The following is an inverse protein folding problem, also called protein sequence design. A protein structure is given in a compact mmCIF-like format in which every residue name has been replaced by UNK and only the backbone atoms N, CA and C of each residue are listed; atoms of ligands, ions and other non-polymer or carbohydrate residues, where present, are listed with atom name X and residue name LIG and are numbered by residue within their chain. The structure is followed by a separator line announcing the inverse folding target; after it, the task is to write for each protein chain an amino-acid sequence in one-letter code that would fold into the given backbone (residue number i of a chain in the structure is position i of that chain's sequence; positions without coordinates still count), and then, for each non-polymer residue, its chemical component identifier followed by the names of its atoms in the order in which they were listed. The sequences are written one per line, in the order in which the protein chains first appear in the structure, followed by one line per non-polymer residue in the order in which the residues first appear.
data_IF_848918075977
#
_entry.id   IF_848918075977
#
_cell.length_a   1.000
_cell.length_b   1.000
_cell.length_c   1.000
_cell.angle_alpha   90.00
_cell.angle_beta   90.00
_cell.angle_gamma   90.00
#
_symmetry.space_group_name_H-M   'P 1'
#
loop_
_entity.id
_entity.type
_entity.pdbx_description
1 polymer ?
#
# COMPACT_ATOMS: atom_id res chain seq x y z
N UNK A 1 -3.71 -46.12 20.51
CA UNK A 1 -4.63 -44.62 21.01
C UNK A 1 -4.65 -44.11 21.23
N UNK A 2 -4.58 -43.71 22.85
CA UNK A 2 -3.71 -42.86 23.50
C UNK A 2 -2.86 -42.42 22.82
N UNK A 3 -1.61 -43.14 22.83
CA UNK A 3 -0.36 -42.10 22.30
C UNK A 3 -0.51 -41.23 20.85
N UNK A 4 -0.95 -41.72 19.59
CA UNK A 4 -1.65 -41.00 18.13
C UNK A 4 -1.85 -39.68 19.10
N UNK A 5 -2.79 -39.30 20.19
CA UNK A 5 -3.81 -38.44 20.38
C UNK A 5 -2.94 -37.65 21.14
N UNK A 6 -1.41 -38.04 22.20
CA UNK A 6 -1.19 -37.03 22.42
C UNK A 6 -0.03 -36.43 21.56
N UNK A 7 0.51 -37.36 20.08
CA UNK A 7 1.18 -36.94 19.06
C UNK A 7 0.61 -35.71 18.13
N UNK A 8 -1.33 -36.35 18.09
CA UNK A 8 -1.48 -35.21 17.10
C UNK A 8 -1.41 -33.97 18.29
N UNK A 9 -1.90 -33.73 19.53
CA UNK A 9 -1.98 -32.56 20.23
C UNK A 9 -1.00 -32.19 20.80
N UNK A 10 0.45 -32.36 20.44
CA UNK A 10 1.43 -32.28 21.12
C UNK A 10 2.39 -30.78 19.16
N UNK A 11 1.37 -32.00 18.03
CA UNK A 11 2.07 -31.53 16.74
C UNK A 11 0.97 -30.06 16.79
N UNK A 12 0.06 -30.34 17.16
CA UNK A 12 -0.83 -28.91 16.98
C UNK A 12 -0.46 -27.90 17.81
N UNK A 13 -0.24 -28.27 18.80
CA UNK A 13 0.45 -26.94 20.10
C UNK A 13 1.93 -26.46 19.16
N UNK A 14 2.71 -27.21 18.35
CA UNK A 14 3.92 -26.58 17.85
C UNK A 14 3.65 -25.73 16.79
N UNK A 15 2.68 -26.28 15.52
CA UNK A 15 1.96 -25.29 14.91
C UNK A 15 1.54 -24.39 15.26
N UNK A 16 0.71 -23.98 16.55
CA UNK A 16 0.12 -22.83 16.90
C UNK A 16 1.34 -21.94 17.44
N UNK A 17 2.51 -22.34 17.82
CA UNK A 17 3.91 -21.67 18.23
C UNK A 17 4.20 -20.85 17.42
N UNK A 18 4.83 -21.90 15.94
CA UNK A 18 5.55 -21.49 14.62
C UNK A 18 4.86 -20.37 14.34
N UNK A 19 2.98 -20.50 14.29
CA UNK A 19 2.02 -19.56 13.35
C UNK A 19 2.29 -18.56 14.31
N UNK A 20 2.54 -18.11 15.83
CA UNK A 20 2.70 -16.78 16.30
C UNK A 20 3.79 -16.32 16.24
N UNK A 21 4.98 -17.11 16.06
CA UNK A 21 6.60 -16.85 16.05
C UNK A 21 6.45 -16.19 14.23
N UNK A 22 6.14 -16.66 13.30
CA UNK A 22 5.97 -16.55 11.92
C UNK A 22 5.26 -14.97 12.33
N UNK A 23 3.93 -14.71 12.71
CA UNK A 23 3.06 -13.46 12.77
C UNK A 23 3.76 -12.60 13.44
N UNK A 24 4.63 -12.74 14.84
CA UNK A 24 5.37 -11.66 15.17
C UNK A 24 6.24 -11.21 14.54
N UNK A 25 7.63 -12.31 13.63
CA UNK A 25 8.59 -11.81 13.12
C UNK A 25 7.93 -10.97 12.01
N UNK A 26 7.23 -11.29 10.87
CA UNK A 26 6.36 -10.48 9.98
C UNK A 26 5.46 -8.81 10.48
N UNK A 27 5.65 -8.96 11.91
CA UNK A 27 5.47 -7.37 12.78
C UNK A 27 7.11 -6.72 12.75
N UNK A 28 7.64 -7.61 12.92
CA UNK A 28 9.04 -6.93 13.24
C UNK A 28 9.55 -6.89 11.92
N UNK A 29 9.45 -7.53 10.56
CA UNK A 29 9.70 -6.60 9.54
C UNK A 29 9.19 -5.04 9.11
N UNK A 30 8.07 -5.17 9.75
CA UNK A 30 7.23 -4.16 9.45
C UNK A 30 7.81 -3.00 9.97
N UNK A 31 8.10 -3.40 11.67
CA UNK A 31 8.49 -1.82 12.39
C UNK A 31 10.32 -1.88 11.89
N UNK A 32 10.79 -2.60 11.45
CA UNK A 32 12.42 -2.70 10.74
C UNK A 32 12.30 -1.71 9.90
N UNK A 33 11.84 -1.27 9.02
CA UNK A 33 11.26 -0.83 7.68
C UNK A 33 11.03 0.67 7.88
N UNK A 34 11.08 1.06 8.61
CA UNK A 34 11.10 2.54 8.65
C UNK A 34 12.34 3.09 9.04
N UNK A 35 12.09 4.79 8.26
CA UNK A 35 13.39 5.24 8.44
C UNK A 35 13.69 6.18 9.96
N UNK A 36 13.12 5.99 10.54
CA UNK A 36 12.71 6.66 11.78
C UNK A 36 12.59 5.17 12.97
N UNK A 37 13.26 5.09 14.12
CA UNK A 37 12.42 4.51 15.16
C UNK A 37 11.23 4.66 15.91
N UNK A 38 10.06 4.42 15.64
CA UNK A 38 8.74 5.05 16.65
C UNK A 38 8.65 5.72 17.66
N UNK A 39 9.40 4.79 18.35
CA UNK A 39 9.42 5.63 19.91
C UNK A 39 10.61 6.48 20.16
N UNK A 40 11.38 6.44 19.46
CA UNK A 40 12.33 7.64 20.40
C UNK A 40 12.70 9.03 18.80
N UNK A 41 12.31 8.23 17.55
CA UNK A 41 12.36 9.50 16.42
C UNK A 41 13.93 9.62 15.79
N UNK A 42 14.59 8.56 16.40
CA UNK A 42 16.12 8.32 15.73
C UNK A 42 15.99 8.12 14.31
N UNK A 43 16.52 8.39 13.73
CA UNK A 43 17.48 8.10 12.55
C UNK A 43 17.93 6.63 12.18
N UNK A 44 17.22 5.51 11.21
CA UNK A 44 17.60 4.26 11.64
C UNK A 44 18.80 4.36 10.68
N UNK A 45 19.84 3.30 11.32
CA UNK A 45 20.70 3.14 10.17
C UNK A 45 20.11 2.04 9.23
N UNK A 46 20.84 1.93 8.00
CA UNK A 46 20.30 0.80 6.86
C UNK A 46 21.25 -0.34 7.41
N UNK A 47 22.17 -0.22 7.42
CA UNK A 47 23.22 -1.51 8.13
C UNK A 47 22.01 -2.08 9.47
N UNK A 48 21.98 -1.95 10.34
CA UNK A 48 21.51 -2.06 11.54
C UNK A 48 19.81 -2.79 11.28
N UNK A 49 18.89 -1.78 10.04
CA UNK A 49 18.05 -2.60 9.69
C UNK A 49 18.20 -3.96 8.77
N UNK A 50 19.27 -4.16 8.06
CA UNK A 50 19.13 -5.04 7.58
C UNK A 50 19.42 -6.64 8.29
N UNK A 51 20.12 -6.22 9.41
CA UNK A 51 20.21 -7.18 10.54
C UNK A 51 19.39 -7.46 11.09
N UNK A 52 18.04 -6.45 11.28
CA UNK A 52 16.40 -6.67 11.83
C UNK A 52 15.85 -7.57 10.75
N UNK A 53 15.88 -7.12 9.50
CA UNK A 53 15.36 -7.70 8.85
C UNK A 53 15.80 -9.12 8.51
N UNK A 54 16.92 -9.55 8.34
CA UNK A 54 17.63 -11.26 8.68
C UNK A 54 17.13 -11.81 9.42
N UNK A 55 17.64 -11.27 11.10
CA UNK A 55 16.96 -11.87 12.02
C UNK A 55 15.56 -12.33 12.01
N UNK A 56 14.36 -11.34 11.71
CA UNK A 56 13.05 -11.53 11.09
C UNK A 56 13.11 -12.70 10.31
N UNK A 57 13.72 -13.16 9.68
CA UNK A 57 13.61 -13.61 8.43
C UNK A 57 14.09 -14.98 8.80
N UNK A 58 15.12 -15.37 9.79
CA UNK A 58 15.68 -16.47 10.06
C UNK A 58 14.60 -17.30 11.19
N UNK A 59 14.11 -16.42 12.26
CA UNK A 59 13.18 -16.89 12.69
C UNK A 59 11.76 -17.16 11.85
N UNK A 60 11.75 -17.22 10.98
CA UNK A 60 10.63 -17.47 10.10
C UNK A 60 11.21 -19.23 9.44
N UNK A 61 12.16 -18.74 8.90
CA UNK A 61 12.80 -19.75 8.39
C UNK A 61 12.56 -21.02 9.39
N UNK A 62 13.38 -20.83 10.74
CA UNK A 62 13.40 -21.90 11.46
C UNK A 62 11.62 -21.87 11.97
N UNK A 63 10.65 -21.90 11.89
CA UNK A 63 9.51 -21.89 12.78
C UNK A 63 8.86 -22.16 11.40
N UNK A 64 9.22 -22.52 10.20
CA UNK A 64 8.28 -23.02 8.64
C UNK A 64 9.26 -24.18 8.44
N UNK A 65 10.64 -24.81 9.47
CA UNK A 65 11.29 -25.56 8.91
C UNK A 65 10.66 -27.09 8.59
N UNK A 66 9.57 -27.52 8.99
CA UNK A 66 8.90 -28.69 8.37
C UNK A 66 7.71 -28.39 7.20
N UNK A 67 7.53 -27.32 7.05
CA UNK A 67 6.57 -26.88 5.89
C UNK A 67 7.24 -27.47 4.50
N UNK A 68 6.26 -28.19 3.54
CA UNK A 68 6.72 -28.58 2.73
C UNK A 68 7.71 -27.53 1.24
N UNK A 69 8.72 -27.49 0.44
CA UNK A 69 9.80 -26.79 -0.29
C UNK A 69 8.91 -25.44 -0.71
N UNK A 70 8.11 -25.68 -1.59
CA UNK A 70 7.03 -24.45 -2.11
C UNK A 70 7.14 -23.49 -1.02
N UNK A 71 6.98 -23.71 0.01
CA UNK A 71 6.52 -22.54 1.42
C UNK A 71 8.01 -21.60 1.50
N UNK A 72 8.89 -22.63 1.47
CA UNK A 72 10.38 -21.98 1.80
C UNK A 72 11.05 -21.60 0.70
N UNK A 73 10.67 -21.80 -0.51
CA UNK A 73 10.59 -20.80 -1.84
C UNK A 73 9.96 -19.46 -1.38
N UNK A 74 8.78 -19.47 -1.12
CA UNK A 74 7.81 -18.37 -0.74
C UNK A 74 8.43 -17.35 0.22
N UNK A 75 9.36 -17.93 0.92
CA UNK A 75 9.83 -16.84 2.29
C UNK A 75 11.40 -16.46 1.46
N UNK A 76 12.38 -17.58 0.55
CA UNK A 76 13.05 -16.63 -0.14
C UNK A 76 12.84 -15.83 -1.15
N UNK A 77 11.60 -16.08 -1.98
CA UNK A 77 11.08 -15.12 -2.76
C UNK A 77 11.13 -13.31 -1.46
N UNK A 78 10.37 -13.50 -0.87
CA UNK A 78 10.16 -12.58 0.55
C UNK A 78 11.73 -11.67 0.80
N UNK A 79 12.62 -12.37 1.19
CA UNK A 79 13.95 -12.36 1.42
C UNK A 79 14.52 -11.59 0.55
N UNK A 80 14.64 -11.95 -0.95
CA UNK A 80 15.34 -11.69 -1.76
C UNK A 80 15.22 -9.49 -2.10
N UNK A 81 13.97 -9.57 -1.45
CA UNK A 81 13.36 -7.92 -1.65
C UNK A 81 14.05 -7.20 -0.34
N UNK A 82 14.57 -7.58 0.30
CA UNK A 82 15.10 -6.92 1.45
C UNK A 82 16.70 -6.49 0.97
N UNK A 83 17.15 -6.69 -0.04
CA UNK A 83 18.16 -5.89 -0.57
C UNK A 83 17.64 -4.92 -1.18
N UNK A 84 16.51 -4.81 -2.04
CA UNK A 84 15.80 -3.47 -2.37
C UNK A 84 15.26 -2.30 -1.29
N UNK A 85 14.64 -3.12 -0.56
CA UNK A 85 14.19 -2.46 0.60
C UNK A 85 15.12 -1.49 1.41
N UNK A 86 16.47 -2.00 2.12
CA UNK A 86 17.60 -1.54 2.53
C UNK A 86 18.04 -0.26 1.63
N UNK A 87 18.16 -0.64 0.03
CA UNK A 87 18.55 0.41 -0.73
C UNK A 87 17.64 1.47 -0.74
N UNK A 88 16.19 1.38 -0.53
CA UNK A 88 15.06 2.60 -0.23
C UNK A 88 15.38 3.21 0.52
N UNK A 89 16.01 2.63 2.00
CA UNK A 89 15.94 3.47 3.01
C UNK A 89 17.09 4.54 2.90
N UNK A 90 18.42 3.95 1.98
CA UNK A 90 19.89 4.36 1.88
C UNK A 90 19.01 5.50 0.92
N UNK A 91 18.51 5.48 0.24
CA UNK A 91 18.09 6.42 -0.91
C UNK A 91 17.51 7.58 -0.54
N UNK A 92 16.19 6.98 0.73
CA UNK A 92 15.70 8.06 1.10
C UNK A 92 16.80 9.13 2.00
N UNK A 93 17.44 8.81 2.56
CA UNK A 93 17.70 9.52 3.52
C UNK A 93 19.24 10.07 2.53
N UNK A 94 19.71 9.60 1.16
CA UNK A 94 20.38 11.04 0.08
C UNK A 94 19.69 11.74 -0.08
N UNK A 95 18.69 11.32 -0.71
CA UNK A 95 17.08 12.83 -0.79
C UNK A 95 17.24 13.62 -0.29
N UNK A 96 17.08 13.15 1.55
CA UNK A 96 16.89 14.03 2.79
C UNK A 96 18.10 15.05 2.84
N UNK A 97 19.12 14.46 2.39
CA UNK A 97 20.10 15.10 2.40
C UNK A 97 20.86 15.80 1.55
N UNK A 98 20.05 15.89 0.35
CA UNK A 98 20.29 16.74 -0.99
C UNK A 98 19.10 17.80 -0.75
N UNK A 99 17.82 17.30 -0.35
CA UNK A 99 16.65 18.54 -0.37
C UNK A 99 17.08 19.55 0.95
N UNK A 100 17.94 18.81 1.77
CA UNK A 100 18.48 20.02 2.83
C UNK A 100 19.43 20.85 2.64
N UNK A 101 20.56 20.19 1.89
CA UNK A 101 21.51 20.81 1.05
C UNK A 101 21.24 21.90 0.80
N UNK A 102 20.26 21.58 -0.56
CA UNK A 102 19.66 22.88 -1.33
C UNK A 102 19.17 24.08 -0.45
N UNK A 103 19.01 24.04 0.47
CA UNK A 103 18.17 25.14 1.26
C UNK A 103 18.98 26.41 1.92
N UNK A 104 20.43 26.25 1.78
CA UNK A 104 20.84 26.99 2.30
C UNK A 104 21.12 27.88 3.72
N UNK A 105 21.01 26.81 4.71
CA UNK A 105 20.70 26.77 5.75
C UNK A 105 22.13 26.72 6.79
N UNK A 106 22.13 26.97 8.00
CA UNK A 106 23.29 27.36 8.58
C UNK A 106 23.26 25.89 9.30
N UNK A 107 24.28 25.45 9.96
CA UNK A 107 24.67 23.86 10.38
C UNK A 107 23.09 23.51 11.41
N UNK A 108 23.34 24.45 12.70
CA UNK A 108 22.07 24.31 13.04
C UNK A 108 20.94 23.89 12.67
N UNK A 109 20.77 24.87 11.96
CA UNK A 109 19.27 24.74 11.31
C UNK A 109 19.10 23.28 10.62
N UNK A 110 20.23 23.10 9.84
CA UNK A 110 20.52 21.58 8.74
C UNK A 110 20.22 20.49 10.07
N UNK A 111 20.87 20.49 11.11
CA UNK A 111 20.71 19.34 12.35
C UNK A 111 19.12 19.83 13.29
N UNK A 112 18.59 20.60 12.95
CA UNK A 112 17.13 20.45 13.40
C UNK A 112 16.12 20.26 11.95
N UNK A 113 16.58 20.35 11.29
CA UNK A 113 15.74 19.58 10.54
C UNK A 113 16.05 17.99 10.29
N UNK A 114 17.22 17.45 10.46
CA UNK A 114 17.31 16.25 10.16
C UNK A 114 17.07 15.42 11.90
N UNK A 115 16.82 15.86 12.62
CA UNK A 115 16.91 15.38 13.86
C UNK A 115 15.51 15.60 15.02
N UNK A 116 15.06 16.73 14.71
CA UNK A 116 13.37 17.07 14.83
C UNK A 116 12.55 16.95 14.41
N UNK A 117 12.73 17.87 12.75
CA UNK A 117 11.46 18.57 12.08
C UNK A 117 11.03 16.80 11.45
N UNK A 118 12.22 16.44 10.38
CA UNK A 118 11.54 15.29 9.43
C UNK A 118 11.05 13.98 10.44
N UNK A 119 12.18 13.57 11.36
CA UNK A 119 11.15 12.80 11.90
C UNK A 119 10.15 12.93 12.53
N UNK A 120 10.18 13.94 13.19
CA UNK A 120 8.66 14.69 13.69
C UNK A 120 7.23 14.76 12.89
N UNK A 121 7.24 14.88 11.63
CA UNK A 121 6.63 15.09 10.64
C UNK A 121 6.57 13.37 10.08
N UNK A 122 7.37 13.05 10.12
CA UNK A 122 7.23 11.58 9.31
C UNK A 122 6.25 10.68 10.42
N UNK A 123 6.75 10.85 12.02
CA UNK A 123 6.02 10.30 13.10
C UNK A 123 4.61 10.49 12.77
N UNK A 124 3.95 12.09 12.71
CA UNK A 124 3.02 11.95 12.72
C UNK A 124 2.17 11.74 11.63
N UNK A 125 3.00 10.98 10.34
CA UNK A 125 2.11 10.25 9.68
C UNK A 125 1.99 8.86 9.71
N UNK A 126 3.10 8.43 10.23
CA UNK A 126 3.33 7.02 10.57
C UNK A 126 1.53 6.82 11.75
N UNK A 127 1.44 7.66 12.65
CA UNK A 127 0.53 7.79 13.60
C UNK A 127 -0.88 7.54 13.19
N UNK A 128 -1.01 8.54 11.99
CA UNK A 128 -2.38 7.93 11.77
C UNK A 128 -2.61 7.10 10.72
N UNK A 129 -2.23 6.81 10.27
CA UNK A 129 -1.94 5.27 10.03
C UNK A 129 -2.79 3.82 10.66
N UNK A 130 -1.82 4.27 12.32
CA UNK A 130 -1.42 3.33 13.37
C UNK A 130 -3.07 2.82 13.41
N UNK A 131 -3.22 1.43 13.41
CA UNK A 131 -4.42 0.88 14.06
C UNK A 131 -4.35 0.63 15.44
N UNK A 132 -3.11 0.28 16.18
CA UNK A 132 -3.49 0.02 17.87
C UNK A 132 -3.46 1.22 18.31
N UNK A 133 -4.31 1.39 19.25
CA UNK A 133 -4.35 2.94 19.95
C UNK A 133 -3.32 3.18 21.15
N UNK A 134 -3.09 2.21 21.47
CA UNK A 134 -1.82 2.54 22.57
C UNK A 134 -0.60 3.14 21.85
N UNK A 135 -0.12 2.17 20.78
CA UNK A 135 1.01 2.31 19.88
C UNK A 135 0.61 3.78 19.26
N UNK A 136 -0.34 4.04 18.87
CA UNK A 136 -1.16 5.34 18.49
C UNK A 136 -0.46 6.77 18.93
N UNK A 137 -0.46 6.94 20.32
CA UNK A 137 -0.59 7.55 21.12
C UNK A 137 0.67 7.59 21.12
N UNK A 138 1.76 6.86 21.55
CA UNK A 138 3.14 6.58 21.84
C UNK A 138 4.08 7.72 20.61
N UNK A 139 3.69 7.03 19.73
CA UNK A 139 3.86 7.51 18.02
C UNK A 139 3.35 8.88 18.30
N UNK A 140 2.71 9.23 18.09
CA UNK A 140 1.74 10.86 18.08
C UNK A 140 2.56 12.09 19.10
N UNK A 141 2.80 11.18 20.57
CA UNK A 141 3.40 12.40 21.55
C UNK A 141 4.80 12.18 21.00
N UNK A 142 5.55 11.40 20.54
CA UNK A 142 6.94 11.57 20.38
C UNK A 142 7.02 12.19 18.85
N UNK A 143 5.97 12.05 18.39
CA UNK A 143 5.66 13.41 17.29
C UNK A 143 5.68 14.73 17.64
N UNK A 144 4.84 15.04 18.53
CA UNK A 144 4.49 16.34 18.92
C UNK A 144 5.70 17.07 19.55
N UNK A 145 6.36 15.76 21.10
CA UNK A 145 8.24 16.25 21.43
C UNK A 145 8.93 16.70 20.18
N UNK A 146 9.01 15.83 19.45
CA UNK A 146 9.70 16.35 18.72
C UNK A 146 9.61 17.83 17.36
N UNK A 147 8.07 17.96 17.47
CA UNK A 147 7.83 19.37 16.96
C UNK A 147 7.91 20.50 17.64
N UNK A 148 7.66 20.35 18.74
CA UNK A 148 7.63 21.50 19.88
C UNK A 148 8.65 22.52 19.96
N UNK A 149 9.73 22.45 19.45
CA UNK A 149 10.54 23.52 19.19
C UNK A 149 10.04 24.40 17.83
N UNK A 150 9.06 24.24 17.24
CA UNK A 150 8.19 25.22 16.29
C UNK A 150 7.37 26.46 17.11
N UNK A 151 7.05 25.66 18.50
CA UNK A 151 6.46 26.27 18.78
C UNK A 151 6.90 27.17 19.98
N UNK A 152 8.29 27.20 20.33
CA UNK A 152 9.11 28.01 21.10
C UNK A 152 9.85 29.07 20.50
N UNK A 153 9.24 30.25 20.51
CA UNK A 153 9.62 31.46 20.03
C UNK A 153 10.88 31.80 20.92
N UNK A 154 11.63 31.35 21.72
CA UNK A 154 12.63 31.52 22.86
C UNK A 154 13.94 30.54 22.37
N UNK A 155 13.33 29.22 21.41
CA UNK A 155 14.10 27.86 21.74
C UNK A 155 14.93 27.73 20.45
N UNK A 156 15.14 26.64 19.50
CA UNK A 156 16.30 26.93 18.67
C UNK A 156 15.93 27.56 17.37
N UNK A 157 14.66 28.41 17.57
CA UNK A 157 14.25 29.53 16.15
C UNK A 157 14.21 30.80 16.84
N UNK A 158 14.97 31.09 17.73
CA UNK A 158 15.06 32.70 18.10
C UNK A 158 15.96 33.39 17.15
N UNK A 159 15.31 34.57 16.94
CA UNK A 159 15.65 35.20 15.50
C UNK A 159 15.72 35.15 14.16
N UNK A 160 15.11 33.89 13.95
CA UNK A 160 14.46 33.18 12.50
C UNK A 160 13.52 34.14 12.16
N UNK A 161 12.91 34.29 11.27
CA UNK A 161 11.98 35.04 10.45
C UNK A 161 10.73 33.55 10.80
N UNK A 162 9.37 34.39 10.50
CA UNK A 162 8.19 33.25 10.24
C UNK A 162 8.29 32.70 9.21
N UNK A 163 8.59 33.29 8.29
CA UNK A 163 8.81 32.82 6.42
C UNK A 163 9.70 31.27 6.09
N UNK A 164 10.89 32.12 6.97
CA UNK A 164 12.09 30.84 7.04
C UNK A 164 11.48 29.44 7.85
N UNK A 165 10.75 29.59 8.98
CA UNK A 165 9.95 28.46 10.10
C UNK A 165 9.00 27.85 8.91
N UNK A 166 8.20 28.51 8.31
CA UNK A 166 8.05 27.75 7.39
C UNK A 166 8.07 27.25 6.17
N UNK A 167 8.83 27.36 5.38
CA UNK A 167 9.69 27.49 4.60
C UNK A 167 10.45 25.45 4.95
N UNK A 168 10.99 25.85 6.15
CA UNK A 168 11.40 25.00 6.96
C UNK A 168 10.41 23.60 7.22
N UNK A 169 9.65 24.04 7.53
CA UNK A 169 8.44 23.10 8.29
C UNK A 169 7.72 22.72 6.74
N UNK A 170 7.65 23.21 5.58
CA UNK A 170 7.41 22.63 4.65
C UNK A 170 8.22 21.62 3.86
N UNK A 171 9.55 22.12 4.16
CA UNK A 171 10.23 21.08 3.28
C UNK A 171 10.38 19.92 3.94
N UNK A 172 10.42 20.21 5.68
CA UNK A 172 10.65 18.72 6.45
C UNK A 172 9.11 17.99 6.55
N UNK A 173 7.77 18.00 5.74
CA UNK A 173 6.71 17.74 5.63
C UNK A 173 6.69 16.78 4.09
N UNK A 174 7.40 17.67 3.22
CA UNK A 174 8.04 17.05 2.04
C UNK A 174 9.07 16.02 2.26
N UNK A 175 10.10 16.02 2.41
CA UNK A 175 11.27 14.85 3.46
C UNK A 175 10.29 13.73 3.83
N UNK A 176 9.40 13.95 4.77
CA UNK A 176 8.69 13.14 5.36
C UNK A 176 7.71 12.35 4.56
N UNK A 177 7.40 13.19 3.52
CA UNK A 177 6.78 12.12 2.48
C UNK A 177 7.00 11.33 1.55
N UNK A 178 8.44 11.58 1.17
CA UNK A 178 9.39 10.67 0.19
C UNK A 178 9.39 9.17 0.51
N UNK A 179 9.04 8.67 1.87
CA UNK A 179 9.31 7.74 2.33
C UNK A 179 7.96 6.95 2.03
N UNK A 180 7.26 6.00 1.56
CA UNK A 180 6.07 5.42 1.26
C UNK A 180 6.02 3.74 1.50
N UNK A 181 5.80 3.61 2.24
CA UNK A 181 5.95 1.88 2.93
C UNK A 181 4.35 1.47 1.98
N UNK A 182 5.02 0.30 0.98
CA UNK A 182 4.15 -0.42 0.33
C UNK A 182 2.71 -0.84 1.76
N UNK A 183 1.74 -0.16 1.04
CA UNK A 183 0.25 -0.84 1.88
C UNK A 183 -0.17 -2.01 1.22
N UNK A 184 -0.61 -2.96 2.20
CA UNK A 184 -1.17 -4.08 1.56
C UNK A 184 -2.57 -4.25 0.56
N UNK A 185 -2.45 -2.65 -0.22
CA UNK A 185 -3.83 -2.40 -1.38
C UNK A 185 -3.02 -3.17 -2.82
N UNK A 186 -1.72 -3.71 -2.59
CA UNK A 186 -1.45 -4.07 -3.91
C UNK A 186 -2.29 -5.44 -3.74
N UNK A 187 -2.98 -6.11 -3.02
CA UNK A 187 -3.62 -7.33 -3.44
C UNK A 187 -4.93 -6.87 -3.61
N UNK A 188 -5.58 -5.73 -3.25
CA UNK A 188 -6.54 -5.08 -4.04
C UNK A 188 -7.13 -5.02 -5.35
N UNK A 189 -5.94 -4.18 -5.97
CA UNK A 189 -5.23 -3.75 -7.44
C UNK A 189 -4.61 -5.11 -8.10
N UNK A 190 -4.45 -5.85 -7.69
CA UNK A 190 -3.93 -7.35 -8.51
C UNK A 190 -4.45 -8.10 -8.09
N UNK A 191 -5.54 -7.72 -7.74
CA UNK A 191 -7.01 -9.65 -7.47
C UNK A 191 -8.09 -8.07 -8.39
N UNK A 192 -8.37 -6.90 -8.20
CA UNK A 192 -8.78 -6.74 -9.41
C UNK A 192 -8.33 -6.54 -10.86
N UNK A 193 -6.67 -6.40 -10.91
CA UNK A 193 -6.14 -6.63 -12.55
C UNK A 193 -6.46 -8.37 -12.65
N UNK A 194 -6.45 -9.22 -11.45
CA UNK A 194 -6.57 -10.57 -12.33
C UNK A 194 -8.02 -10.67 -12.46
N UNK A 195 -9.19 -10.26 -11.72
CA UNK A 195 -10.67 -10.07 -12.13
C UNK A 195 -10.72 -9.37 -13.54
N UNK A 196 -10.08 -8.29 -13.76
CA UNK A 196 -10.13 -7.61 -14.78
C UNK A 196 -9.44 -8.73 -16.06
N UNK A 197 -8.18 -9.03 -16.02
CA UNK A 197 -7.88 -9.84 -17.21
C UNK A 197 -8.69 -11.06 -17.41
N UNK A 198 -9.35 -12.17 -16.06
CA UNK A 198 -10.11 -12.87 -16.47
C UNK A 198 -11.52 -12.36 -17.23
N UNK A 199 -11.93 -11.35 -16.49
CA UNK A 199 -13.08 -10.79 -17.46
C UNK A 199 -13.24 -10.76 -18.43
N UNK A 200 -12.24 -10.20 -19.02
CA UNK A 200 -11.74 -9.77 -20.28
C UNK A 200 -10.92 -10.76 -21.36
N UNK A 201 -10.82 -12.09 -20.97
CA UNK A 201 -9.65 -13.32 -21.18
C UNK A 201 -10.85 -13.81 -22.16
N UNK A 202 -11.68 -14.45 -21.99
CA UNK A 202 -12.73 -14.50 -22.60
C UNK A 202 -14.38 -13.97 -22.60
N UNK A 203 -14.68 -13.82 -23.76
CA UNK A 203 -16.35 -13.07 -24.00
C UNK A 203 -17.13 -14.57 -23.92
N UNK A 204 -17.82 -14.26 -23.19
CA UNK A 204 -19.02 -15.40 -23.19
C UNK A 204 -19.98 -15.45 -23.98
N UNK A 205 -20.85 -16.34 -23.97
CA UNK A 205 -21.71 -16.11 -25.57
C UNK A 205 -22.88 -15.24 -25.32
N UNK A 206 -23.25 -14.62 -24.18
CA UNK A 206 -24.34 -13.55 -24.30
C UNK A 206 -23.25 -12.31 -24.05
N UNK A 207 -22.10 -12.18 -23.34
CA UNK A 207 -21.23 -10.71 -23.81
C UNK A 207 -21.07 -10.55 -25.62
N UNK A 208 -20.77 -11.70 -26.29
CA UNK A 208 -20.46 -12.11 -27.74
C UNK A 208 -21.40 -11.27 -28.41
N UNK A 209 -22.82 -12.26 -28.16
CA UNK A 209 -24.36 -11.46 -28.70
C UNK A 209 -24.41 -10.18 -28.51
N UNK A 210 -24.38 -9.86 -27.13
CA UNK A 210 -24.46 -8.47 -26.33
C UNK A 210 -23.77 -7.23 -28.15
N UNK A 211 -22.31 -7.42 -27.40
CA UNK A 211 -21.20 -6.75 -28.57
C UNK A 211 -21.59 -7.04 -30.52
N UNK A 212 -22.09 -8.47 -30.67
CA UNK A 212 -22.99 -7.91 -31.95
C UNK A 212 -23.77 -7.32 -32.41
N UNK A 213 -24.52 -7.14 -31.45
CA UNK A 213 -25.83 -6.14 -31.69
C UNK A 213 -25.19 -4.95 -31.67
N UNK A 214 -24.53 -4.66 -30.59
CA UNK A 214 -23.99 -3.32 -30.38
C UNK A 214 -23.09 -2.96 -31.64
N UNK A 215 -22.03 -3.73 -32.33
CA UNK A 215 -21.88 -3.70 -33.77
C UNK A 215 -22.30 -3.20 -34.69
N UNK A 216 -23.82 -4.29 -35.29
CA UNK A 216 -24.84 -4.20 -35.92
C UNK A 216 -25.45 -2.94 -35.95
N UNK A 217 -25.65 -2.02 -34.69
CA UNK A 217 -26.04 -0.70 -34.83
C UNK A 217 -25.32 0.18 -34.94
N UNK A 218 -23.98 0.51 -34.35
CA UNK A 218 -23.16 1.47 -34.36
C UNK A 218 -22.30 1.56 -35.38
N UNK A 219 -21.60 0.29 -35.97
CA UNK A 219 -20.58 0.47 -37.07
C UNK A 219 -21.13 0.93 -38.56
N UNK A 220 -20.52 1.92 -39.32
CA UNK A 220 -20.72 2.65 -40.57
C UNK A 220 -20.44 2.09 -41.35
N UNK A 221 -20.97 1.61 -42.58
CA UNK A 221 -20.32 1.91 -44.09
C UNK A 221 -19.71 2.63 -44.26
N UNK A 222 -19.18 2.68 -45.50
CA UNK A 222 -18.65 3.85 -46.42
C UNK A 222 -20.15 4.93 -46.84
N UNK A 223 -21.27 4.21 -47.05
CA UNK A 223 -22.38 4.47 -47.67
C UNK A 223 -23.13 4.91 -46.48
N UNK A 224 -22.53 5.12 -45.22
CA UNK A 224 -23.38 5.81 -43.66
C UNK A 224 -24.59 4.72 -42.86
N UNK A 225 -24.47 3.84 -43.50
CA UNK A 225 -25.64 2.65 -43.00
C UNK A 225 -24.94 2.13 -42.36
N UNK A 226 -25.87 1.57 -41.03
CA UNK A 226 -25.30 0.00 -40.20
C UNK A 226 -26.28 -0.89 -41.16
N UNK A 227 -25.41 -2.39 -40.47
CA UNK A 227 -25.87 -3.51 -40.91
C UNK A 227 -27.57 -3.54 -39.98
N UNK A 228 -27.22 -3.55 -39.17
CA UNK A 228 -28.98 -3.07 -38.78
C UNK A 228 -30.64 -2.68 -39.66
N UNK A 229 -29.54 -1.22 -40.01
CA UNK A 229 -30.52 -0.30 -41.06
C UNK A 229 -30.94 -1.22 -42.40
N UNK A 230 -29.57 -1.81 -42.69
CA UNK A 230 -30.20 -2.46 -44.27
C UNK A 230 -31.05 -4.01 -43.77
N UNK A 231 -30.65 -4.75 -42.77
CA UNK A 231 -31.46 -5.60 -42.23
C UNK A 231 -33.09 -5.73 -41.98
N UNK A 232 -33.25 -4.74 -41.50
CA UNK A 232 -34.69 -4.29 -40.93
C UNK A 232 -35.46 -3.53 -42.02
N UNK A 233 -34.36 -2.74 -43.25
CA UNK A 233 -35.02 -1.98 -44.12
C UNK A 233 -35.54 -0.79 -43.36
N UNK A 234 -35.30 -0.17 -42.33
CA UNK A 234 -36.07 1.32 -41.91
C UNK A 234 -35.15 2.17 -41.61
N UNK A 235 -34.74 3.13 -42.17
CA UNK A 235 -33.97 4.39 -41.80
C UNK A 235 -33.90 4.93 -40.18
N UNK A 236 -33.48 4.69 -38.92
CA UNK A 236 -33.27 5.42 -37.90
C UNK A 236 -33.96 6.30 -37.39
N UNK A 237 -35.01 5.75 -36.85
CA UNK A 237 -36.27 6.18 -35.99
C UNK A 237 -36.53 6.08 -34.45
N UNK A 238 -35.84 4.72 -34.35
CA UNK A 238 -35.52 3.78 -33.38
C UNK A 238 -34.42 3.43 -32.43
N UNK A 239 -33.37 4.78 -32.32
CA UNK A 239 -33.06 3.90 -30.57
C UNK A 239 -31.73 4.92 -30.09
N UNK A 240 -32.92 6.48 -30.21
CA UNK A 240 -32.04 7.81 -29.18
C UNK A 240 -32.86 7.55 -28.35
N UNK A 241 -34.18 7.48 -27.99
CA UNK A 241 -35.35 7.25 -26.66
C UNK A 241 -35.99 6.09 -26.21
N UNK A 242 -34.71 4.89 -26.54
CA UNK A 242 -35.44 3.17 -26.21
C UNK A 242 -35.01 2.63 -24.84
N UNK A 243 -33.82 3.19 -24.17
CA UNK A 243 -32.98 3.18 -23.29
C UNK A 243 -33.80 3.39 -21.51
N UNK A 244 -35.03 4.28 -21.95
CA UNK A 244 -35.62 4.96 -20.80
C UNK A 244 -37.17 3.89 -20.61
N UNK A 245 -37.68 3.50 -21.61
CA UNK A 245 -39.15 3.14 -21.56
C UNK A 245 -39.46 1.37 -22.27
N UNK A 246 -39.23 0.69 -21.71
CA UNK A 246 -39.60 -0.74 -21.82
C UNK A 246 -38.99 -1.62 -20.83
N UNK A 247 -38.81 -1.41 -19.61
CA UNK A 247 -39.45 -2.28 -18.40
C UNK A 247 -40.78 -1.91 -18.51
N UNK A 248 -41.64 -3.28 -18.66
CA UNK A 248 -43.50 -3.18 -18.63
C UNK A 248 -43.45 -3.73 -20.39
N UNK A 249 -43.46 -4.97 -20.04
CA UNK A 249 -44.44 -5.68 -20.58
C UNK A 249 -44.42 -6.70 -21.44
N UNK A 250 -44.20 -7.64 -20.58
CA UNK A 250 -44.04 -9.10 -20.16
C UNK A 250 -44.67 -9.74 -19.60
N UNK A 251 -45.94 -9.30 -18.76
CA UNK A 251 -46.48 -10.28 -17.46
C UNK A 251 -47.72 -10.20 -18.75
N UNK A 252 -48.34 -11.55 -18.43
CA UNK A 252 -49.84 -11.77 -18.74
C UNK A 252 -50.71 -11.92 -19.76
N UNK A 253 -49.83 -13.65 -20.23
CA UNK A 253 -51.28 -13.90 -20.20
C UNK A 253 -51.07 -15.86 -20.23
N UNK A 254 -51.32 -16.06 -19.18
CA UNK A 254 -51.96 -17.50 -19.01
C UNK A 254 -53.56 -17.86 -19.58
N UNK A 255 -53.93 -18.68 -19.94
CA UNK A 255 -55.40 -18.54 -20.54
C UNK A 255 -55.81 -18.98 -22.00
N UNK A 256 -55.72 -19.79 -22.67
CA UNK A 256 -56.68 -21.20 -22.93
C UNK A 256 -55.53 -22.32 -23.50
#
# INVERSE_FOLDING_TARGET
MPEKKQEAKASLNQAKENFETVKNARKQISKAYHPYDLLTGIKQDSVNAGIQLKKSFDEIREATDLLPERCKDRIEKAWRVTKKMIATLAFYFCMVESLVGDMDLSDDKRDLMISRLIPGFYLQKVSQKEKDQEQKEKIRQKSQELLSVLQNRSGPFSGSDISEIDRMARMARQCAGLFQRSSSCVEGRNAQLSLHHHGMHRLSDRKLKSLTVIHNFHLKRSDGTTAAERFLRTTRSICSNGLSKKCLCLQGQEEK
#
